data_IF_318230688769
#
_entry.id   IF_318230688769
#
_cell.length_a   1.000
_cell.length_b   1.000
_cell.length_c   1.000
_cell.angle_alpha   90.00
_cell.angle_beta   90.00
_cell.angle_gamma   90.00
#
_symmetry.space_group_name_H-M   'P 1'
#
loop_
_entity.id
_entity.type
_entity.pdbx_description
1 polymer ?
#
# COMPACT_ATOMS: atom_id res chain seq x y z
N UNK A 1 -21.38 -9.81 11.36
CA UNK A 1 -20.73 -8.47 11.19
C UNK A 1 -19.30 -8.45 10.00
N UNK A 2 -19.26 -8.14 9.38
CA UNK A 2 -18.25 -8.02 8.66
C UNK A 2 -17.12 -7.30 9.17
N UNK A 3 -15.74 -7.70 9.04
CA UNK A 3 -14.57 -6.90 9.63
C UNK A 3 -13.29 -6.81 8.48
N UNK A 4 -13.47 -5.58 8.16
CA UNK A 4 -12.18 -5.51 7.41
C UNK A 4 -11.06 -5.74 8.14
N UNK A 5 -10.40 -5.98 7.00
CA UNK A 5 -8.78 -6.37 7.27
C UNK A 5 -7.94 -5.27 6.91
N UNK A 6 -7.73 -4.34 7.75
CA UNK A 6 -6.43 -3.06 7.45
C UNK A 6 -5.24 -3.11 7.63
N UNK A 7 -4.02 -4.70 7.27
CA UNK A 7 -3.53 -4.83 7.24
C UNK A 7 -2.51 -4.16 6.48
N UNK A 8 -3.12 -4.33 4.93
CA UNK A 8 -2.29 -3.31 4.21
C UNK A 8 -2.19 -2.01 4.04
N UNK A 9 -3.30 -1.63 4.75
CA UNK A 9 -3.64 0.06 4.87
C UNK A 9 -2.69 0.53 6.20
N UNK A 10 -2.38 -0.11 6.60
CA UNK A 10 -1.55 -0.03 8.03
C UNK A 10 0.31 0.15 7.76
N UNK A 11 -0.15 -1.06 7.15
CA UNK A 11 1.95 -1.70 6.54
C UNK A 11 2.03 -0.57 5.32
N UNK A 12 1.20 -0.10 4.50
CA UNK A 12 1.49 0.88 3.40
C UNK A 12 1.87 1.95 3.75
N UNK A 13 1.31 2.52 5.23
CA UNK A 13 1.45 3.50 5.88
C UNK A 13 2.89 3.75 6.62
N UNK A 14 2.98 2.48 6.91
CA UNK A 14 4.47 2.65 7.87
C UNK A 14 5.38 2.57 6.88
N UNK A 15 5.58 1.69 5.51
CA UNK A 15 6.14 2.21 4.58
C UNK A 15 7.22 3.21 3.86
N UNK A 16 5.54 4.22 3.62
CA UNK A 16 5.74 5.16 3.46
C UNK A 16 6.22 6.03 4.16
N UNK A 17 5.82 6.55 5.27
CA UNK A 17 6.82 6.87 6.67
C UNK A 17 8.09 6.39 7.25
N UNK A 18 8.57 5.54 6.88
CA UNK A 18 9.94 4.95 7.39
C UNK A 18 10.51 5.64 5.68
N UNK A 19 10.12 5.79 4.46
CA UNK A 19 10.62 5.63 3.59
C UNK A 19 10.72 7.31 3.60
N UNK A 20 9.82 8.23 4.19
CA UNK A 20 9.50 9.63 3.95
C UNK A 20 8.94 9.73 2.64
N UNK A 21 8.17 8.90 2.00
CA UNK A 21 7.70 8.97 1.11
C UNK A 21 6.14 9.34 0.60
N UNK A 22 5.71 10.02 0.05
CA UNK A 22 4.32 11.19 -0.01
C UNK A 22 3.42 10.18 -0.77
N UNK A 23 2.50 10.38 -0.80
CA UNK A 23 1.46 9.55 -1.72
C UNK A 23 1.29 9.90 -3.55
N UNK A 24 1.57 11.30 -3.42
CA UNK A 24 1.88 11.42 -4.80
C UNK A 24 3.68 11.15 -5.87
N UNK A 25 4.41 11.19 -4.31
CA UNK A 25 5.55 10.17 -4.94
C UNK A 25 5.61 8.68 -5.22
N UNK A 26 4.80 7.96 -4.67
CA UNK A 26 4.31 6.50 -4.73
C UNK A 26 3.42 6.39 -5.88
N UNK A 27 2.68 7.10 -6.42
CA UNK A 27 1.71 7.29 -7.46
C UNK A 27 2.45 7.39 -8.69
N UNK A 28 3.55 9.00 -8.63
CA UNK A 28 4.71 8.60 -9.45
C UNK A 28 5.95 7.18 -9.95
N UNK A 29 6.15 7.02 -8.53
CA UNK A 29 6.91 5.72 -8.89
C UNK A 29 6.46 4.33 -9.20
N UNK A 30 4.99 4.26 -8.60
CA UNK A 30 4.37 2.74 -8.94
C UNK A 30 3.38 2.61 -10.29
N UNK A 31 3.29 4.13 -10.50
CA UNK A 31 1.80 3.81 -11.90
C UNK A 31 0.66 3.82 -11.11
N UNK A 32 0.44 3.60 -9.47
CA UNK A 32 -0.86 3.56 -9.29
C UNK A 32 -1.39 4.98 -8.90
N UNK A 33 -2.56 5.43 -9.28
CA UNK A 33 -3.20 6.58 -9.29
C UNK A 33 -3.24 7.04 -7.68
N UNK A 34 -2.88 8.67 -7.82
CA UNK A 34 -2.94 9.23 -6.00
C UNK A 34 -4.45 8.89 -5.15
N UNK A 35 -5.04 9.13 -6.28
CA UNK A 35 -6.52 8.75 -5.60
C UNK A 35 -6.57 7.04 -4.64
N UNK A 36 -6.20 5.92 -5.53
CA UNK A 36 -5.98 4.88 -5.43
C UNK A 36 -5.53 4.61 -4.28
N UNK A 37 -4.38 5.31 -4.08
CA UNK A 37 -3.12 5.36 -3.19
C UNK A 37 -3.92 5.58 -1.22
N UNK A 38 -4.35 6.90 -1.51
CA UNK A 38 -5.52 7.61 -0.82
C UNK A 38 -6.46 6.33 -0.06
N UNK A 39 -7.21 6.11 -0.86
CA UNK A 39 -8.36 4.91 -0.57
C UNK A 39 -7.80 3.61 0.35
N UNK A 40 -6.07 3.22 -0.37
CA UNK A 40 -5.51 2.10 0.56
C UNK A 40 -5.28 2.52 1.78
N UNK A 41 -4.65 3.67 1.68
CA UNK A 41 -4.03 4.11 3.22
C UNK A 41 -5.02 4.29 4.18
N UNK A 42 -6.63 4.76 3.72
CA UNK A 42 -7.54 4.94 4.82
C UNK A 42 -8.31 3.92 4.98
N UNK A 43 -8.17 2.63 4.38
CA UNK A 43 -8.74 1.45 4.08
C UNK A 43 -9.83 1.72 3.65
N UNK A 44 -10.35 2.05 2.74
CA UNK A 44 -11.78 1.99 2.27
C UNK A 44 -12.05 1.15 0.83
N UNK A 45 -10.35 0.57 0.39
CA UNK A 45 -10.73 0.09 -0.67
C UNK A 45 -9.18 -0.56 -0.22
N UNK A 46 -9.15 -2.05 -1.17
CA UNK A 46 -8.32 -3.26 -1.10
C UNK A 46 -8.08 -2.71 -2.42
N UNK A 47 -6.61 -3.24 -2.40
CA UNK A 47 -5.35 -3.26 -3.86
C UNK A 47 -5.92 -4.79 -5.08
N UNK A 48 -5.58 -4.43 -5.96
CA UNK A 48 -5.76 -5.65 -6.56
C UNK A 48 -4.20 -6.13 -6.94
N UNK A 49 -3.99 -7.36 -6.80
CA UNK A 49 -2.48 -8.43 -6.65
C UNK A 49 -1.43 -7.57 -7.67
N UNK A 50 -2.16 -6.62 -8.65
CA UNK A 50 -1.68 -6.35 -9.69
C UNK A 50 -0.67 -4.59 -9.01
N UNK A 51 -1.96 -4.10 -8.01
CA UNK A 51 -1.29 -3.07 -7.56
C UNK A 51 -0.29 -2.85 -6.37
N UNK A 52 -0.52 -4.35 -5.79
CA UNK A 52 0.34 -4.38 -4.76
C UNK A 52 1.68 -4.75 -5.22
N UNK A 53 1.62 -5.44 -6.32
CA UNK A 53 3.23 -6.04 -7.02
C UNK A 53 3.88 -4.59 -7.38
N UNK A 54 3.32 -3.35 -8.01
CA UNK A 54 3.71 -1.91 -8.13
C UNK A 54 3.77 -1.70 -7.04
N UNK A 55 3.26 -1.26 -5.95
CA UNK A 55 3.71 -0.45 -4.99
C UNK A 55 4.48 -1.12 -3.95
N UNK A 56 5.04 -2.74 -3.99
CA UNK A 56 5.74 -3.20 -3.09
C UNK A 56 7.41 -3.01 -4.00
N UNK A 57 7.53 -3.24 -5.55
CA UNK A 57 8.22 -2.82 -5.88
C UNK A 57 8.90 -1.38 -5.91
N UNK A 58 7.93 -0.36 -5.59
CA UNK A 58 8.04 1.14 -5.99
C UNK A 58 8.75 1.70 -4.32
N UNK A 59 8.35 0.92 -3.51
CA UNK A 59 8.78 1.15 -2.11
C UNK A 59 9.69 -0.30 -1.93
N UNK A 60 10.37 -0.88 -2.60
CA UNK A 60 10.98 -1.54 -2.09
C UNK A 60 10.93 -2.66 -1.06
N UNK A 61 9.81 -3.15 -1.06
CA UNK A 61 9.20 -3.87 -0.09
C UNK A 61 8.68 -5.02 -0.11
N UNK A 62 8.21 -6.16 0.61
CA UNK A 62 7.80 -7.26 0.39
C UNK A 62 6.35 -6.97 -0.07
N UNK A 63 5.83 -7.77 -0.98
CA UNK A 63 4.07 -7.88 -1.33
C UNK A 63 3.90 -9.07 0.06
N UNK A 64 4.61 -9.59 0.26
CA UNK A 64 3.98 -10.72 1.29
C UNK A 64 3.84 -9.99 2.49
N UNK A 65 4.76 -9.01 3.23
CA UNK A 65 4.60 -8.00 4.49
C UNK A 65 3.76 -7.63 4.28
N UNK A 66 3.95 -6.53 3.38
CA UNK A 66 2.81 -6.04 2.57
C UNK A 66 1.09 -6.09 3.01
N UNK A 67 0.80 -7.45 2.83
CA UNK A 67 -0.35 -8.32 2.72
C UNK A 67 -0.53 -9.34 3.99
N UNK A 68 0.07 -9.00 4.99
CA UNK A 68 0.52 -9.73 6.38
C UNK A 68 0.55 -10.94 6.53
N UNK A 69 1.06 -11.56 5.07
CA UNK A 69 1.37 -12.64 4.95
C UNK A 69 3.00 -13.38 5.80
N UNK A 70 3.30 -12.75 5.97
CA UNK A 70 5.17 -12.65 6.82
C UNK A 70 4.84 -11.73 7.83
N UNK A 71 5.78 -11.46 9.51
CA UNK A 71 5.77 -10.41 10.13
C UNK A 71 6.96 -9.51 9.73
#
# INVERSE_FOLDING_TARGET
MRTFDLTFARRLEQAMTERNIYPSDLARKSGVSRSNIYNYIVGTSQPSAYNVKRIALALSTSADWLLGLVD
#
